data_IF_913008286489
#
_entry.id   IF_913008286489
#
_cell.length_a   1.000
_cell.length_b   1.000
_cell.length_c   1.000
_cell.angle_alpha   90.00
_cell.angle_beta   90.00
_cell.angle_gamma   90.00
#
_symmetry.space_group_name_H-M   'P 1'
#
loop_
_entity.id
_entity.type
_entity.pdbx_description
1 polymer ?
#
# COMPACT_ATOMS: atom_id res chain seq x y z
N UNK A 1 -7.62 -28.84 -7.69
CA UNK A 1 -7.54 -28.66 -6.56
C UNK A 1 -6.46 -27.66 -5.96
N UNK A 2 -7.33 -26.13 -6.08
CA UNK A 2 -6.76 -24.91 -5.76
C UNK A 2 -5.73 -24.68 -5.15
N UNK A 3 -4.27 -24.15 -5.20
CA UNK A 3 -2.75 -24.07 -4.65
C UNK A 3 -2.66 -22.63 -4.09
N UNK A 4 -3.76 -21.38 -4.65
CA UNK A 4 -4.31 -20.38 -4.17
C UNK A 4 -4.88 -20.20 -3.19
N UNK A 5 -4.17 -19.19 -2.22
CA UNK A 5 -5.02 -18.68 -0.99
C UNK A 5 -4.19 -19.26 0.58
N UNK A 6 -2.91 -18.99 0.63
CA UNK A 6 -2.38 -19.10 1.84
C UNK A 6 -2.00 -18.17 2.42
N UNK A 7 -1.73 -16.45 1.62
CA UNK A 7 -1.22 -15.52 2.11
C UNK A 7 -2.39 -14.38 3.02
N UNK A 8 -3.96 -14.92 3.08
CA UNK A 8 -4.11 -13.52 3.88
C UNK A 8 -4.47 -14.48 5.13
N UNK A 9 -4.63 -15.25 5.97
CA UNK A 9 -4.40 -16.26 6.83
C UNK A 9 -3.23 -16.34 7.77
N UNK A 10 -2.29 -16.06 7.10
CA UNK A 10 -1.00 -16.66 8.18
C UNK A 10 -0.56 -15.52 9.42
N UNK A 11 -1.41 -14.47 9.29
CA UNK A 11 -0.88 -13.56 10.65
C UNK A 11 -2.49 -13.05 11.82
N UNK A 12 -3.65 -14.19 11.52
CA UNK A 12 -4.64 -13.91 12.33
C UNK A 12 -4.53 -14.17 13.72
N UNK A 13 -3.62 -15.06 13.79
CA UNK A 13 -3.02 -16.01 14.90
C UNK A 13 -1.91 -14.19 16.02
N UNK A 14 -1.72 -13.28 15.34
CA UNK A 14 -1.20 -12.28 16.08
C UNK A 14 -2.19 -11.04 16.08
N UNK A 15 -3.30 -10.82 15.15
CA UNK A 15 -4.35 -9.83 15.44
C UNK A 15 -4.17 -8.99 16.33
N UNK A 16 -4.46 -9.58 17.71
CA UNK A 16 -4.22 -9.73 18.83
C UNK A 16 -3.32 -8.65 19.56
N UNK A 17 -1.90 -9.01 18.86
CA UNK A 17 -1.10 -8.54 19.66
C UNK A 17 -0.49 -7.20 18.67
N UNK A 18 -0.74 -7.37 17.76
CA UNK A 18 -0.76 -6.14 16.72
C UNK A 18 -1.69 -5.11 17.54
N UNK A 19 -3.11 -5.64 17.38
CA UNK A 19 -3.80 -4.47 17.86
C UNK A 19 -3.75 -3.86 19.28
N UNK A 20 -2.98 -4.61 20.43
CA UNK A 20 -2.39 -3.95 21.01
C UNK A 20 -0.98 -2.98 20.92
N UNK A 21 -0.60 -2.88 20.23
CA UNK A 21 0.10 -1.68 19.76
C UNK A 21 1.75 -1.60 20.70
N UNK A 22 2.26 -1.01 20.59
CA UNK A 22 3.70 -0.87 21.59
C UNK A 22 4.77 -1.38 21.09
N UNK A 23 5.69 -2.39 22.28
CA UNK A 23 6.18 -3.27 21.95
C UNK A 23 5.77 -4.37 22.45
N UNK A 24 6.78 -5.54 21.44
CA UNK A 24 6.50 -7.01 21.64
C UNK A 24 7.44 -7.48 21.30
N UNK A 25 7.75 -8.53 22.26
CA UNK A 25 8.94 -9.56 22.43
C UNK A 25 9.06 -10.76 21.42
N UNK A 26 10.14 -11.73 20.93
CA UNK A 26 9.96 -12.88 20.46
C UNK A 26 8.38 -13.76 21.02
N UNK A 27 8.93 -13.46 22.70
CA UNK A 27 8.19 -14.70 23.92
C UNK A 27 6.31 -14.29 23.34
N UNK A 28 6.26 -12.85 22.99
CA UNK A 28 4.86 -12.41 22.97
C UNK A 28 4.19 -13.52 21.70
N UNK A 29 5.09 -13.88 20.74
CA UNK A 29 4.90 -14.12 19.46
C UNK A 29 4.46 -15.77 19.61
N UNK A 30 5.49 -16.21 20.42
CA UNK A 30 5.37 -17.45 20.86
C UNK A 30 3.91 -18.14 21.76
N UNK A 31 3.66 -16.87 22.60
CA UNK A 31 2.75 -17.29 23.73
C UNK A 31 1.03 -16.85 22.58
N UNK A 32 1.17 -16.13 21.51
CA UNK A 32 0.12 -16.53 20.87
C UNK A 32 -0.18 -17.07 19.68
N UNK A 33 1.12 -17.83 19.35
CA UNK A 33 1.00 -19.48 18.69
C UNK A 33 1.43 -20.46 19.12
N UNK A 34 0.93 -21.21 20.66
CA UNK A 34 2.17 -21.91 20.79
C UNK A 34 2.13 -23.47 20.69
N UNK A 35 1.10 -23.46 19.03
CA UNK A 35 1.45 -25.14 18.61
C UNK A 35 1.81 -24.82 17.04
N UNK A 36 2.68 -23.69 16.68
CA UNK A 36 3.33 -23.41 15.92
C UNK A 36 4.82 -24.01 16.07
N UNK A 37 5.53 -24.40 15.24
CA UNK A 37 6.58 -24.65 15.03
C UNK A 37 7.52 -23.48 15.19
N UNK A 38 8.85 -23.60 15.73
CA UNK A 38 9.45 -22.48 16.16
C UNK A 38 9.90 -21.66 15.00
N UNK A 39 10.76 -22.54 14.22
CA UNK A 39 10.82 -21.75 12.53
C UNK A 39 9.65 -20.86 11.54
N UNK A 40 8.41 -21.71 12.07
CA UNK A 40 7.00 -20.66 11.23
C UNK A 40 7.14 -19.50 12.76
N UNK A 41 7.16 -19.25 13.55
CA UNK A 41 6.91 -18.22 14.29
C UNK A 41 8.47 -16.96 14.00
N UNK A 42 8.97 -17.69 14.05
CA UNK A 42 10.39 -16.69 13.18
C UNK A 42 9.92 -16.34 12.13
N UNK A 43 9.66 -17.32 10.94
CA UNK A 43 9.56 -16.87 9.52
C UNK A 43 8.01 -16.07 9.62
N UNK A 44 7.42 -15.55 10.28
CA UNK A 44 5.94 -14.92 10.46
C UNK A 44 6.19 -13.47 11.12
N UNK A 45 7.24 -13.65 12.08
CA UNK A 45 8.22 -12.36 12.83
C UNK A 45 8.65 -11.75 11.80
N UNK A 46 9.32 -12.48 10.78
CA UNK A 46 10.18 -11.46 9.64
C UNK A 46 9.10 -11.30 9.00
N UNK A 47 8.35 -11.60 8.19
CA UNK A 47 7.41 -11.18 7.06
C UNK A 47 6.33 -10.17 7.75
N UNK A 48 6.59 -10.35 9.11
CA UNK A 48 6.20 -9.16 9.51
C UNK A 48 6.80 -7.41 9.54
N UNK A 49 8.49 -7.70 10.08
CA UNK A 49 8.99 -6.66 9.50
C UNK A 49 9.48 -6.43 7.97
N UNK A 50 9.33 -7.66 7.61
CA UNK A 50 9.58 -6.97 5.95
C UNK A 50 8.05 -6.41 5.27
N UNK A 51 6.90 -6.49 6.13
CA UNK A 51 5.90 -5.64 5.45
C UNK A 51 5.82 -4.55 6.58
N UNK A 52 6.87 -4.14 6.99
CA UNK A 52 6.40 -3.08 7.55
C UNK A 52 5.48 -2.78 8.66
N UNK A 53 5.18 -3.76 8.80
CA UNK A 53 4.05 -3.64 9.96
C UNK A 53 4.59 -3.90 11.32
N UNK A 54 6.07 -4.51 11.93
CA UNK A 54 6.63 -4.14 12.52
C UNK A 54 7.94 -3.49 12.47
N UNK A 55 8.64 -2.91 13.41
CA UNK A 55 9.76 -2.47 13.00
C UNK A 55 11.00 -3.39 14.77
N UNK A 56 11.83 -3.09 14.55
CA UNK A 56 13.03 -3.76 15.37
C UNK A 56 13.99 -2.66 15.62
N UNK A 57 13.24 -3.14 17.36
CA UNK A 57 14.34 -2.54 18.03
C UNK A 57 14.82 -2.37 19.02
N UNK A 58 15.16 -3.56 19.15
CA UNK A 58 16.83 -4.05 19.90
C UNK A 58 16.73 -6.18 19.52
N UNK A 59 17.45 -6.55 19.94
CA UNK A 59 17.60 -8.11 20.41
C UNK A 59 16.40 -8.64 20.45
N UNK A 60 15.51 -9.32 19.36
CA UNK A 60 14.17 -9.97 20.05
C UNK A 60 12.98 -9.18 20.29
N UNK A 61 13.05 -7.67 20.20
CA UNK A 61 12.39 -6.70 20.46
C UNK A 61 11.63 -5.88 19.31
N UNK A 62 10.72 -5.49 19.26
CA UNK A 62 9.88 -5.34 18.28
C UNK A 62 8.57 -4.07 18.51
N UNK A 63 8.77 -2.79 17.77
CA UNK A 63 7.78 -2.10 18.02
C UNK A 63 6.77 -2.06 16.86
N UNK A 64 5.11 -2.62 16.76
CA UNK A 64 4.55 -2.30 16.23
C UNK A 64 4.22 -0.95 15.31
N UNK A 65 4.24 -1.14 14.17
CA UNK A 65 3.53 0.32 13.09
C UNK A 65 2.20 -0.37 12.47
N UNK A 66 1.58 1.24 12.71
CA UNK A 66 0.23 0.73 11.93
C UNK A 66 0.34 1.49 10.83
N UNK A 67 0.49 1.33 9.73
CA UNK A 67 0.29 1.70 7.96
C UNK A 67 -1.07 1.94 7.98
N UNK A 68 -1.31 2.78 6.74
CA UNK A 68 -2.75 2.45 6.01
C UNK A 68 -3.07 0.89 5.13
N UNK A 69 -4.05 0.21 5.27
CA UNK A 69 -4.21 -0.52 4.42
C UNK A 69 -3.67 0.54 2.58
N UNK A 70 -3.63 -0.36 1.95
CA UNK A 70 -3.17 -0.23 0.30
C UNK A 70 -4.87 -0.75 0.20
N UNK A 71 -5.55 0.17 -0.71
CA UNK A 71 -7.08 -0.08 -1.10
C UNK A 71 -6.62 0.34 -2.79
N UNK A 72 -6.82 -0.84 -3.65
CA UNK A 72 -7.02 -0.40 -5.35
C UNK A 72 -8.35 0.25 -5.19
N UNK A 73 -8.53 1.29 -5.79
CA UNK A 73 -10.19 1.52 -5.98
C UNK A 73 -10.55 0.52 -7.30
N UNK A 74 -11.78 -0.11 -6.56
CA UNK A 74 -12.64 -1.14 -7.60
C UNK A 74 -13.45 -0.15 -8.00
N UNK A 75 -14.07 -0.35 -9.52
CA UNK A 75 -14.86 -0.01 -10.03
C UNK A 75 -15.93 -0.32 -10.86
N UNK A 76 -17.29 -0.09 -10.69
CA UNK A 76 -18.58 -1.21 -10.99
C UNK A 76 -18.19 -1.92 -12.06
N UNK A 77 -17.32 -0.84 -13.59
CA UNK A 77 -16.71 -1.51 -14.65
C UNK A 77 -16.00 -2.89 -14.24
N UNK A 78 -15.07 -2.62 -13.40
CA UNK A 78 -14.24 -3.57 -12.99
C UNK A 78 -15.06 -4.79 -12.51
N UNK A 79 -15.99 -4.52 -11.84
CA UNK A 79 -16.88 -5.71 -11.34
C UNK A 79 -17.85 -6.67 -12.32
N UNK A 80 -17.76 -5.57 -13.04
CA UNK A 80 -18.85 -6.43 -14.09
C UNK A 80 -17.98 -7.14 -15.30
N UNK A 81 -17.49 -6.86 -15.44
CA UNK A 81 -15.92 -7.42 -16.65
C UNK A 81 -15.17 -8.40 -15.59
N UNK A 82 -14.97 -8.09 -14.05
CA UNK A 82 -14.79 -9.50 -13.32
C UNK A 82 -15.97 -10.50 -13.57
N UNK A 83 -16.70 -10.44 -13.16
CA UNK A 83 -18.19 -10.86 -12.90
C UNK A 83 -18.31 -12.00 -14.93
N UNK A 84 -18.03 -11.51 -15.75
CA UNK A 84 -18.17 -11.58 -16.78
C UNK A 84 -17.43 -12.89 -17.00
N UNK A 85 -15.94 -12.32 -16.71
CA UNK A 85 -15.05 -13.34 -17.05
C UNK A 85 -14.66 -14.91 -16.09
N UNK A 86 -15.86 -14.89 -14.64
CA UNK A 86 -15.96 -15.63 -13.68
C UNK A 86 -16.76 -16.55 -14.52
N UNK A 87 -17.91 -16.15 -15.06
CA UNK A 87 -18.86 -17.05 -15.56
C UNK A 87 -18.91 -17.57 -16.92
N UNK A 88 -17.62 -17.20 -18.10
CA UNK A 88 -17.38 -17.42 -19.03
C UNK A 88 -16.02 -17.47 -19.02
N UNK A 89 -14.86 -17.91 -18.53
CA UNK A 89 -13.50 -17.77 -18.59
C UNK A 89 -13.05 -18.96 -17.98
N UNK A 90 -14.23 -20.09 -17.43
CA UNK A 90 -13.17 -20.72 -16.02
C UNK A 90 -12.02 -21.22 -16.30
N UNK A 91 -11.14 -21.13 -15.29
CA UNK A 91 -10.02 -21.81 -15.03
C UNK A 91 -8.66 -20.90 -15.28
N UNK A 92 -9.36 -20.09 -16.09
CA UNK A 92 -8.19 -18.77 -16.25
C UNK A 92 -8.15 -17.88 -15.48
N UNK A 93 -6.89 -17.69 -15.17
CA UNK A 93 -6.21 -17.01 -13.63
C UNK A 93 -6.43 -15.67 -14.35
N UNK A 94 -6.81 -14.46 -13.77
CA UNK A 94 -6.89 -13.05 -14.56
C UNK A 94 -6.20 -11.83 -13.01
N UNK A 95 -5.96 -10.74 -13.90
CA UNK A 95 -5.88 -9.60 -13.14
C UNK A 95 -6.64 -8.22 -13.66
N UNK A 96 -7.30 -7.68 -12.99
CA UNK A 96 -7.89 -6.55 -13.47
C UNK A 96 -7.84 -5.17 -12.94
N UNK A 97 -7.46 -4.18 -13.92
CA UNK A 97 -7.16 -3.39 -13.51
C UNK A 97 -7.51 -1.69 -14.20
N UNK A 98 -7.86 -0.87 -13.58
CA UNK A 98 -8.46 0.34 -14.71
C UNK A 98 -7.49 1.23 -14.68
N UNK A 99 -6.69 1.94 -15.46
CA UNK A 99 -6.22 3.15 -15.78
C UNK A 99 -6.30 4.50 -16.41
N UNK A 100 -6.88 5.20 -16.05
CA UNK A 100 -7.57 6.36 -16.61
C UNK A 100 -9.06 6.04 -16.98
N UNK A 101 -9.50 6.18 -18.36
CA UNK A 101 -10.35 5.85 -18.82
C UNK A 101 -10.63 4.06 -19.29
N UNK A 102 -9.36 3.32 -19.27
CA UNK A 102 -9.35 1.65 -20.08
C UNK A 102 -9.68 0.94 -18.75
N UNK A 103 -9.46 -0.24 -19.34
CA UNK A 103 -9.82 -0.94 -18.53
C UNK A 103 -8.85 -2.13 -18.95
N UNK A 104 -7.75 -2.68 -17.96
CA UNK A 104 -6.79 -3.93 -18.11
C UNK A 104 -6.94 -5.05 -17.48
N UNK A 105 -7.38 -6.22 -18.62
CA UNK A 105 -7.61 -7.52 -18.42
C UNK A 105 -6.27 -8.03 -18.53
N UNK A 106 -5.18 -8.74 -17.17
CA UNK A 106 -3.98 -9.49 -17.46
C UNK A 106 -4.23 -10.96 -17.17
N UNK A 107 -3.97 -11.88 -18.35
CA UNK A 107 -3.83 -13.31 -18.22
C UNK A 107 -2.60 -13.69 -19.11
N UNK A 108 -2.43 -15.47 -18.55
CA UNK A 108 -1.41 -15.54 -18.73
C UNK A 108 -1.48 -15.79 -20.62
N UNK A 109 0.00 -15.86 -20.57
CA UNK A 109 0.00 -15.48 -22.26
C UNK A 109 -0.74 -16.52 -23.38
N UNK A 110 -0.53 -17.85 -22.59
CA UNK A 110 -1.24 -18.93 -23.42
C UNK A 110 -3.46 -18.34 -23.87
N UNK A 111 -3.38 -17.86 -22.86
CA UNK A 111 -4.79 -17.59 -22.47
C UNK A 111 -5.22 -16.12 -23.46
N UNK A 112 -4.51 -15.22 -23.95
CA UNK A 112 -5.00 -14.20 -24.58
C UNK A 112 -5.34 -14.44 -25.74
N UNK A 113 -5.33 -15.12 -26.72
CA UNK A 113 -6.09 -15.15 -27.76
C UNK A 113 -7.46 -15.92 -27.66
N UNK A 114 -7.76 -16.64 -26.20
CA UNK A 114 -8.85 -16.61 -25.87
C UNK A 114 -10.20 -15.87 -25.15
N UNK A 115 -8.78 -15.41 -24.50
CA UNK A 115 -9.44 -13.89 -23.45
C UNK A 115 -9.86 -12.75 -24.50
N UNK A 116 -9.26 -12.92 -25.67
CA UNK A 116 -9.86 -11.42 -26.48
C UNK A 116 -10.97 -11.96 -26.92
N UNK A 117 -11.10 -13.37 -27.98
CA UNK A 117 -12.54 -13.58 -28.57
C UNK A 117 -13.64 -13.79 -27.14
N UNK A 118 -13.60 -14.18 -26.27
CA UNK A 118 -14.25 -14.49 -25.25
C UNK A 118 -15.17 -12.81 -25.19
N UNK A 119 -14.11 -11.99 -25.04
CA UNK A 119 -14.58 -10.54 -24.66
C UNK A 119 -15.05 -10.12 -25.63
N UNK A 120 -14.54 -10.32 -26.55
CA UNK A 120 -15.25 -9.40 -28.31
C UNK A 120 -16.37 -10.03 -28.45
N UNK A 121 -16.76 -10.96 -28.09
CA UNK A 121 -18.17 -11.49 -28.25
C UNK A 121 -19.32 -10.40 -27.39
N UNK A 122 -19.00 -10.04 -26.42
CA UNK A 122 -19.38 -9.04 -25.50
C UNK A 122 -19.39 -7.88 -24.79
N UNK A 123 -18.29 -7.15 -25.21
CA UNK A 123 -17.93 -5.61 -25.33
C UNK A 123 -17.21 -5.56 -27.06
N UNK A 124 -17.47 -4.14 -27.59
CA UNK A 124 -17.41 -3.88 -28.81
C UNK A 124 -15.51 -3.44 -28.71
N UNK A 125 -15.48 -2.42 -27.81
CA UNK A 125 -14.37 -2.25 -27.37
C UNK A 125 -12.95 -3.07 -26.65
N UNK A 126 -12.71 -4.25 -27.40
CA UNK A 126 -11.57 -5.26 -26.88
C UNK A 126 -10.37 -5.08 -27.99
N UNK A 127 -8.91 -4.89 -26.99
CA UNK A 127 -7.53 -4.56 -28.09
C UNK A 127 -6.75 -5.34 -27.17
N UNK A 128 -5.74 -5.75 -28.23
CA UNK A 128 -4.71 -6.79 -27.34
C UNK A 128 -3.53 -5.29 -26.56
N UNK A 129 -3.24 -5.65 -25.49
CA UNK A 129 -2.12 -4.56 -25.00
C UNK A 129 -0.68 -4.08 -26.19
N UNK A 130 -0.57 -5.12 -27.16
CA UNK A 130 0.43 -4.68 -28.23
C UNK A 130 0.21 -3.48 -29.63
N UNK A 131 -1.52 -3.78 -29.70
CA UNK A 131 -1.93 -2.60 -30.25
C UNK A 131 -2.47 -1.45 -29.63
N UNK A 132 -3.00 -1.60 -28.00
CA UNK A 132 -3.01 -0.30 -27.46
C UNK A 132 -1.79 0.24 -27.16
N UNK A 133 -0.64 -0.01 -27.19
CA UNK A 133 1.15 0.89 -27.38
C UNK A 133 0.91 1.39 -28.07
N UNK A 134 0.30 1.26 -29.45
CA UNK A 134 0.81 1.83 -30.63
C UNK A 134 -0.16 3.56 -30.63
N UNK A 135 -1.61 3.53 -29.72
CA UNK A 135 -2.58 4.54 -30.12
C UNK A 135 -3.08 4.95 -28.46
N UNK A 136 -2.49 4.99 -27.42
CA UNK A 136 -2.70 4.78 -26.19
C UNK A 136 -3.21 5.99 -25.85
N UNK A 137 -2.97 7.11 -26.23
CA UNK A 137 -3.87 8.47 -26.41
C UNK A 137 -4.98 8.62 -26.95
N UNK A 138 -5.44 7.93 -28.05
CA UNK A 138 -7.02 7.80 -28.82
C UNK A 138 -7.55 7.15 -28.12
N UNK A 139 -7.39 5.44 -27.31
CA UNK A 139 -8.51 4.72 -27.15
C UNK A 139 -8.95 5.52 -25.60
N UNK A 140 -9.90 5.07 -25.79
CA UNK A 140 -10.47 5.24 -24.46
C UNK A 140 -12.03 4.56 -24.09
N UNK A 141 -12.39 3.59 -23.00
CA UNK A 141 -13.68 2.71 -23.21
C UNK A 141 -13.35 1.98 -23.49
N UNK A 142 -11.54 1.08 -23.43
CA UNK A 142 -10.89 -0.22 -23.93
C UNK A 142 -11.12 -0.78 -23.01
N UNK A 143 -11.47 -2.46 -23.05
CA UNK A 143 -11.23 -3.28 -22.58
C UNK A 143 -9.42 -3.73 -23.12
N UNK A 144 -8.42 -3.53 -22.20
CA UNK A 144 -7.01 -4.27 -23.12
C UNK A 144 -6.43 -5.55 -22.47
N UNK A 145 -6.34 -6.45 -23.41
CA UNK A 145 -5.97 -7.54 -22.75
C UNK A 145 -4.47 -7.73 -23.30
N UNK A 146 -3.51 -8.20 -21.69
CA UNK A 146 -2.15 -8.36 -22.04
C UNK A 146 -1.98 -9.17 -20.91
N UNK A 147 -0.45 -9.69 -21.07
CA UNK A 147 0.11 -10.69 -20.33
C UNK A 147 0.08 -10.37 -19.03
N UNK A 148 0.00 -11.74 -18.30
CA UNK A 148 0.13 -11.79 -16.95
C UNK A 148 1.11 -12.17 -16.18
N UNK A 149 2.52 -11.57 -15.94
CA UNK A 149 4.09 -12.49 -15.46
C UNK A 149 3.49 -13.58 -14.32
N UNK A 150 4.17 -14.23 -14.40
CA UNK A 150 4.03 -15.34 -13.83
C UNK A 150 4.13 -15.15 -11.79
N UNK A 151 3.80 -15.40 -11.27
CA UNK A 151 3.84 -15.34 -9.87
C UNK A 151 3.45 -13.65 -9.55
N UNK A 152 2.67 -12.82 -10.33
CA UNK A 152 2.61 -11.62 -9.85
C UNK A 152 1.79 -11.37 -9.02
N UNK A 153 2.61 -10.32 -8.09
CA UNK A 153 1.71 -10.22 -6.29
C UNK A 153 0.27 -9.30 -6.56
N UNK A 154 -0.88 -10.12 -6.98
CA UNK A 154 -2.36 -10.23 -7.13
C UNK A 154 -2.97 -9.78 -5.35
N UNK A 155 -3.89 -8.72 -5.03
CA UNK A 155 -5.04 -8.30 -4.45
C UNK A 155 -6.18 -9.10 -4.67
N UNK A 156 -7.31 -9.64 -3.97
CA UNK A 156 -8.90 -9.55 -3.49
C UNK A 156 -9.39 -8.49 -3.26
N UNK A 157 -10.25 -7.53 -3.79
CA UNK A 157 -11.19 -6.52 -3.62
C UNK A 157 -12.33 -6.72 -3.84
N UNK A 158 -13.38 -7.06 -3.00
CA UNK A 158 -14.97 -7.35 -3.39
C UNK A 158 -14.99 -8.63 -4.52
N UNK A 159 -13.79 -9.32 -4.18
CA UNK A 159 -14.22 -10.91 -5.34
C UNK A 159 -13.45 -10.42 -6.29
N UNK A 160 -12.99 -9.31 -6.87
CA UNK A 160 -12.11 -9.12 -7.75
C UNK A 160 -10.63 -8.99 -7.65
N UNK A 161 -10.04 -9.87 -8.44
CA UNK A 161 -8.21 -9.98 -8.55
C UNK A 161 -7.34 -8.95 -9.07
N UNK A 162 -6.98 -7.68 -8.42
CA UNK A 162 -6.60 -6.63 -8.60
C UNK A 162 -5.03 -6.24 -8.44
N UNK A 163 -4.37 -5.72 -8.87
CA UNK A 163 -2.46 -5.87 -8.63
C UNK A 163 -2.43 -5.33 -7.11
N UNK A 164 -1.59 -6.63 -6.47
CA UNK A 164 -1.15 -5.41 -5.31
C UNK A 164 -0.44 -4.30 -5.39
N UNK A 165 0.08 -3.45 -4.05
CA UNK A 165 1.08 -2.32 -4.41
C UNK A 165 2.73 -2.89 -4.92
N UNK A 166 3.12 -3.76 -4.50
CA UNK A 166 4.49 -4.30 -5.03
C UNK A 166 4.29 -4.99 -6.33
N UNK A 167 3.40 -4.93 -6.75
CA UNK A 167 2.87 -4.98 -8.60
C UNK A 167 2.48 -3.52 -9.14
N UNK A 168 2.07 -3.10 -8.79
CA UNK A 168 1.98 -1.15 -9.22
C UNK A 168 3.12 -0.74 -8.95
N UNK A 169 3.73 -1.10 -8.02
CA UNK A 169 5.16 -0.12 -7.82
C UNK A 169 6.06 -0.56 -8.81
N UNK A 170 5.99 -1.78 -9.18
CA UNK A 170 7.70 -2.52 -10.25
C UNK A 170 6.68 -1.98 -11.74
N UNK A 171 5.09 -2.37 -12.03
CA UNK A 171 4.65 -2.01 -13.13
C UNK A 171 5.05 -0.56 -13.23
N UNK A 172 5.14 0.51 -12.46
CA UNK A 172 5.04 1.96 -12.92
C UNK A 172 6.66 2.22 -13.11
N UNK A 173 7.42 1.52 -13.08
CA UNK A 173 8.91 1.34 -12.92
C UNK A 173 8.78 1.33 -14.73
N UNK A 174 8.51 0.24 -15.29
CA UNK A 174 8.42 0.27 -16.63
C UNK A 174 8.07 0.98 -17.75
N UNK A 175 9.35 1.65 -18.68
CA UNK A 175 8.89 2.61 -19.70
C UNK A 175 7.59 2.39 -20.29
N UNK A 176 7.47 1.02 -21.06
CA UNK A 176 6.52 0.44 -21.45
C UNK A 176 5.08 0.44 -21.28
N UNK A 177 4.52 0.24 -20.02
CA UNK A 177 3.47 0.80 -19.52
C UNK A 177 2.68 2.00 -19.93
N UNK A 178 1.50 1.77 -20.03
CA UNK A 178 0.49 3.10 -20.55
C UNK A 178 0.70 4.04 -19.50
N UNK A 179 0.74 3.67 -17.69
CA UNK A 179 0.50 4.30 -16.74
C UNK A 179 1.68 5.66 -15.97
N UNK A 180 2.72 5.60 -17.10
CA UNK A 180 3.98 6.35 -17.09
C UNK A 180 3.47 7.20 -17.61
N UNK A 181 2.76 7.74 -18.04
CA UNK A 181 2.50 8.54 -19.10
C UNK A 181 0.96 9.69 -18.46
N UNK A 182 0.63 9.31 -16.82
CA UNK A 182 -0.56 9.84 -16.23
C UNK A 182 -0.03 10.55 -14.55
N UNK A 183 1.38 10.45 -14.59
CA UNK A 183 1.76 10.33 -13.18
C UNK A 183 2.43 9.57 -12.78
N UNK A 184 3.89 9.81 -12.35
CA UNK A 184 4.66 8.84 -11.86
C UNK A 184 4.22 8.62 -10.26
N UNK A 185 4.36 7.23 -10.25
CA UNK A 185 3.43 7.10 -8.88
C UNK A 185 5.25 6.79 -8.05
N UNK A 186 4.70 8.04 -6.85
CA UNK A 186 5.86 8.54 -5.88
C UNK A 186 5.63 7.45 -5.18
N UNK A 187 7.41 6.92 -5.76
CA UNK A 187 7.65 5.18 -5.00
C UNK A 187 8.14 5.55 -3.60
N UNK A 188 8.94 7.04 -2.93
CA UNK A 188 8.89 6.86 -1.48
C UNK A 188 7.63 7.20 -0.52
N UNK A 189 6.83 8.31 -1.40
CA UNK A 189 5.81 7.83 -0.30
C UNK A 189 4.83 6.80 -0.66
N UNK A 190 4.77 5.82 -1.03
CA UNK A 190 4.13 4.80 -1.27
C UNK A 190 4.92 3.99 -0.47
N UNK A 191 6.19 3.46 0.06
CA UNK A 191 6.99 2.72 1.23
C UNK A 191 6.75 3.61 2.77
N UNK A 192 6.55 4.68 2.49
CA UNK A 192 6.60 5.38 3.69
C UNK A 192 5.29 5.37 4.30
N UNK A 193 3.73 5.52 3.91
CA UNK A 193 2.46 5.35 3.89
C UNK A 193 2.14 4.05 3.93
N UNK A 194 2.38 2.85 3.28
CA UNK A 194 1.65 1.50 3.02
C UNK A 194 2.61 0.19 3.46
N UNK A 195 2.10 -0.57 3.92
CA UNK A 195 3.42 -1.94 4.26
C UNK A 195 2.77 -2.27 3.02
N UNK A 196 4.67 -2.54 2.64
CA UNK A 196 5.44 -3.17 1.36
C UNK A 196 6.58 -4.49 1.82
N UNK A 197 5.77 -5.27 1.30
CA UNK A 197 6.45 -6.77 1.13
C UNK A 197 7.54 -6.77 0.20
N UNK A 198 8.81 -6.04 0.60
CA UNK A 198 10.10 -5.90 0.24
C UNK A 198 10.40 -7.69 -0.55
N UNK A 199 10.56 -8.81 -0.28
CA UNK A 199 10.53 -9.80 -0.65
C UNK A 199 10.02 -9.73 -1.67
N UNK A 200 8.98 -9.95 -2.02
CA UNK A 200 7.84 -9.85 -2.92
C UNK A 200 7.83 -8.89 -3.96
N UNK A 201 8.38 -7.74 -3.61
CA UNK A 201 8.76 -6.54 -4.39
C UNK A 201 9.76 -6.90 -5.57
N UNK A 202 11.06 -7.29 -4.77
CA UNK A 202 12.38 -7.68 -5.30
C UNK A 202 12.52 -8.93 -6.25
N UNK A 203 10.90 -10.00 -6.07
CA UNK A 203 10.62 -10.67 -6.72
C UNK A 203 10.12 -10.87 -8.15
N UNK A 204 9.67 -10.29 -7.87
CA UNK A 204 8.33 -9.61 -9.02
C UNK A 204 9.13 -8.49 -9.94
N UNK A 205 9.98 -7.51 -9.26
CA UNK A 205 10.89 -6.68 -9.91
C UNK A 205 11.90 -7.56 -11.13
N UNK A 206 12.58 -8.74 -10.30
CA UNK A 206 13.16 -9.49 -11.33
C UNK A 206 12.44 -10.09 -12.10
N UNK A 207 11.83 -10.86 -11.65
CA UNK A 207 10.38 -11.20 -13.09
C UNK A 207 10.07 -10.08 -14.18
N UNK A 208 9.95 -9.14 -14.30
CA UNK A 208 10.20 -8.01 -15.10
C UNK A 208 11.12 -7.62 -15.58
N UNK A 209 12.26 -8.22 -15.01
CA UNK A 209 13.57 -7.85 -16.03
C UNK A 209 13.77 -6.15 -15.18
N UNK A 210 13.64 -6.02 -13.62
CA UNK A 210 13.44 -4.63 -13.64
C UNK A 210 14.16 -4.10 -12.29
N UNK A 211 15.17 -5.40 -11.93
CA UNK A 211 15.48 -5.47 -10.51
C UNK A 211 16.94 -4.26 -10.54
N UNK A 212 17.67 -3.86 -10.97
CA UNK A 212 18.51 -3.28 -11.43
C UNK A 212 17.57 -2.12 -11.31
N UNK A 213 16.72 -1.08 -12.04
CA UNK A 213 16.05 0.14 -11.66
C UNK A 213 15.42 0.05 -10.12
N UNK A 214 14.80 -1.18 -10.03
CA UNK A 214 14.23 -0.92 -8.65
C UNK A 214 15.70 -0.96 -7.56
N UNK A 215 16.60 -1.88 -7.51
CA UNK A 215 17.77 -1.07 -6.50
C UNK A 215 18.12 0.44 -6.53
N UNK A 216 18.10 0.73 -8.08
CA UNK A 216 18.66 2.25 -8.13
C UNK A 216 18.01 3.40 -7.78
N UNK A 217 16.19 3.11 -7.74
CA UNK A 217 15.28 3.67 -6.99
C UNK A 217 15.50 3.33 -5.43
N UNK A 218 15.35 2.29 -5.17
CA UNK A 218 15.63 2.58 -3.63
C UNK A 218 16.93 3.11 -2.92
N UNK A 219 17.58 2.98 -3.46
CA UNK A 219 19.38 4.06 -3.11
C UNK A 219 18.97 5.36 -3.30
N UNK A 220 18.16 5.71 -4.06
CA UNK A 220 17.68 7.06 -4.13
C UNK A 220 16.56 7.75 -3.37
N UNK A 221 16.14 6.72 -2.19
CA UNK A 221 15.44 6.78 -1.79
C UNK A 221 15.69 8.09 -0.15
N UNK A 222 14.93 8.65 0.36
CA UNK A 222 15.39 9.90 1.27
C UNK A 222 15.23 9.08 3.01
N UNK A 223 16.48 8.26 3.45
CA UNK A 223 16.43 7.74 4.87
C UNK A 223 15.49 8.54 5.61
N UNK A 224 16.23 9.77 5.78
CA UNK A 224 15.90 10.51 7.42
C UNK A 224 14.85 10.88 6.97
N UNK A 225 13.91 10.99 5.63
CA UNK A 225 12.25 11.18 5.78
C UNK A 225 11.62 10.33 6.29
N UNK A 226 12.02 9.19 6.00
CA UNK A 226 11.49 7.50 5.64
C UNK A 226 11.39 7.19 7.60
N UNK A 227 12.40 7.43 7.86
CA UNK A 227 12.54 7.00 9.69
C UNK A 227 11.64 8.20 10.32
N UNK A 228 11.89 9.46 10.04
CA UNK A 228 10.52 10.73 10.63
C UNK A 228 9.10 9.83 10.36
N UNK A 229 8.42 9.92 9.50
CA UNK A 229 6.99 9.29 9.37
C UNK A 229 7.19 7.84 10.34
N UNK A 230 8.02 6.91 9.81
CA UNK A 230 8.35 5.22 10.55
C UNK A 230 7.97 5.77 11.83
N UNK A 231 8.94 6.66 12.45
CA UNK A 231 8.48 7.69 14.36
C UNK A 231 7.46 7.81 14.63
N UNK A 232 6.66 8.78 13.43
CA UNK A 232 5.19 9.30 14.02
C UNK A 232 4.35 8.15 14.35
N UNK A 233 4.25 7.00 13.15
CA UNK A 233 4.05 5.97 12.96
C UNK A 233 3.81 4.85 14.43
N UNK A 234 5.02 4.75 14.73
CA UNK A 234 5.24 3.78 15.94
C UNK A 234 4.15 4.08 16.98
N UNK A 235 4.61 5.91 17.23
CA UNK A 235 3.97 6.60 17.98
C UNK A 235 2.55 6.37 18.69
N UNK A 236 2.17 6.78 17.10
CA UNK A 236 0.45 6.67 16.73
C UNK A 236 0.06 5.02 17.69
N UNK A 237 0.70 4.65 16.93
CA UNK A 237 0.76 2.89 17.33
C UNK A 237 0.76 2.81 18.54
N UNK A 238 1.26 3.37 19.48
CA UNK A 238 1.16 2.88 20.95
C UNK A 238 0.30 3.66 21.63
N UNK A 239 -0.21 5.15 21.46
CA UNK A 239 -0.92 5.53 21.47
C UNK A 239 -2.33 5.16 21.79
N UNK A 240 -3.76 5.51 22.33
CA UNK A 240 -4.98 4.86 22.15
C UNK A 240 -5.97 6.03 21.63
N UNK A 241 -5.09 7.60 21.85
CA UNK A 241 -6.02 8.66 21.53
C UNK A 241 -6.14 8.56 20.46
N UNK A 242 -5.02 8.81 19.43
CA UNK A 242 -5.74 8.90 17.62
C UNK A 242 -6.06 7.86 17.00
N UNK A 243 -7.02 7.70 16.33
CA UNK A 243 -6.78 6.68 15.12
C UNK A 243 -6.88 6.94 13.72
N UNK A 244 -6.76 7.82 13.37
CA UNK A 244 -5.61 8.63 12.39
C UNK A 244 -5.04 9.35 12.13
N UNK A 245 -4.00 9.63 11.19
CA UNK A 245 -2.89 10.63 10.90
C UNK A 245 -2.70 10.97 9.46
N UNK A 246 -2.82 12.12 9.30
CA UNK A 246 -2.22 12.49 7.98
C UNK A 246 -1.41 13.84 8.21
N UNK A 247 -0.30 13.88 6.80
CA UNK A 247 0.56 14.75 7.39
C UNK A 247 0.41 15.48 6.15
N UNK A 248 0.26 17.09 6.11
CA UNK A 248 -0.03 18.16 4.93
C UNK A 248 1.07 19.24 5.20
N UNK A 249 0.80 20.25 4.43
CA UNK A 249 1.84 21.37 4.37
C UNK A 249 3.08 21.13 3.33
N UNK A 250 4.37 21.27 3.85
CA UNK A 250 5.61 21.58 3.67
C UNK A 250 5.86 20.33 2.96
N UNK A 251 5.85 19.85 4.21
CA UNK A 251 6.52 18.27 4.72
C UNK A 251 5.80 17.12 3.56
N UNK A 252 4.47 17.72 3.21
CA UNK A 252 3.50 16.70 2.45
C UNK A 252 3.87 17.11 1.06
N UNK A 253 4.40 17.86 0.41
CA UNK A 253 4.85 18.39 -0.44
C UNK A 253 6.42 18.28 -0.97
N UNK A 254 7.02 17.89 0.14
CA UNK A 254 8.41 17.48 -0.30
C UNK A 254 8.96 19.08 -0.35
N UNK A 255 8.72 20.14 0.14
CA UNK A 255 9.15 21.08 -0.05
C UNK A 255 9.90 21.65 1.41
N UNK A 256 9.75 20.65 1.98
CA UNK A 256 10.81 20.79 3.52
C UNK A 256 11.82 21.36 3.53
N UNK A 257 12.59 21.95 4.51
CA UNK A 257 13.77 22.09 4.87
C UNK A 257 14.56 21.47 6.17
N UNK A 258 15.57 21.27 6.44
CA UNK A 258 15.79 20.45 7.80
C UNK A 258 14.72 21.38 9.25
N UNK A 259 14.45 22.55 9.26
CA UNK A 259 13.88 23.41 9.90
C UNK A 259 12.38 23.42 9.64
N UNK A 260 12.04 23.19 8.90
CA UNK A 260 10.58 23.00 8.66
C UNK A 260 9.99 22.14 9.68
N UNK A 261 8.89 22.34 10.25
CA UNK A 261 8.13 22.04 11.02
C UNK A 261 7.42 20.84 10.67
N UNK A 262 6.96 20.06 10.71
CA UNK A 262 5.68 19.24 10.28
C UNK A 262 4.62 19.14 10.71
N UNK A 263 3.89 19.59 9.62
CA UNK A 263 2.25 19.39 10.21
C UNK A 263 1.42 18.39 9.96
N UNK A 264 0.48 18.15 11.27
CA UNK A 264 0.08 16.71 11.25
C UNK A 264 -1.13 17.31 11.58
N UNK A 265 -2.36 16.25 10.77
CA UNK A 265 -3.93 16.26 10.96
C UNK A 265 -4.10 15.01 11.59
N UNK A 266 -5.34 15.00 12.96
CA UNK A 266 -5.54 13.39 13.39
C UNK A 266 -6.70 14.13 13.47
N UNK A 267 -7.35 12.61 14.07
CA UNK A 267 -8.55 12.09 14.09
C UNK A 267 -8.60 11.50 15.53
N UNK A 268 -8.99 11.94 16.75
CA UNK A 268 -8.89 11.66 18.00
C UNK A 268 -9.99 10.14 18.27
N UNK A 269 -10.02 9.49 18.85
CA UNK A 269 -10.55 7.99 19.40
C UNK A 269 -12.19 8.72 20.26
N UNK A 270 -13.43 8.85 19.18
CA UNK A 270 -14.37 9.02 20.08
C UNK A 270 -15.34 8.39 21.12
N UNK A 271 -14.26 7.35 21.75
CA UNK A 271 -14.58 6.60 23.23
C UNK A 271 -13.41 7.46 23.84
N UNK A 272 -12.08 8.14 23.31
CA UNK A 272 -11.22 8.54 24.26
C UNK A 272 -11.80 9.81 24.66
N UNK A 273 -11.72 10.53 26.01
CA UNK A 273 -11.70 11.56 26.49
C UNK A 273 -10.74 12.37 26.15
N UNK A 274 -10.05 13.41 24.90
CA UNK A 274 -9.09 13.76 24.89
C UNK A 274 -9.30 15.22 25.32
N UNK A 275 -7.91 15.53 26.31
CA UNK A 275 -7.86 16.94 26.81
C UNK A 275 -7.17 17.68 26.23
N UNK A 276 -6.85 18.91 26.49
CA UNK A 276 -5.69 19.75 26.21
C UNK A 276 -4.48 19.52 26.43
N UNK A 277 -3.93 19.08 28.04
CA UNK A 277 -3.04 18.64 28.12
C UNK A 277 -2.30 17.10 27.55
N UNK A 278 -3.21 16.24 26.91
CA UNK A 278 -3.07 15.38 26.26
C UNK A 278 -2.56 15.72 24.77
N UNK A 279 -3.02 16.65 24.35
CA UNK A 279 -2.58 17.41 22.68
C UNK A 279 -1.33 17.42 22.75
N UNK A 280 -1.03 18.75 23.89
CA UNK A 280 0.10 18.89 24.10
C UNK A 280 1.28 18.18 24.35
N UNK A 281 1.11 17.03 25.31
CA UNK A 281 1.83 16.05 25.55
C UNK A 281 2.03 15.24 24.44
N UNK A 282 1.40 15.02 23.25
CA UNK A 282 1.67 14.28 21.92
C UNK A 282 2.54 15.17 21.33
N UNK A 283 2.12 16.30 21.24
CA UNK A 283 2.73 17.41 20.34
C UNK A 283 4.26 17.26 20.75
N UNK A 284 4.75 17.45 22.21
CA UNK A 284 6.03 17.40 22.52
C UNK A 284 6.81 15.83 22.41
N UNK A 285 5.85 14.75 22.40
CA UNK A 285 6.68 13.44 22.58
C UNK A 285 7.04 13.25 21.10
N UNK A 286 6.09 13.69 20.13
CA UNK A 286 6.58 13.99 18.92
C UNK A 286 7.58 14.71 18.57
N UNK A 287 7.72 16.04 18.90
CA UNK A 287 8.91 16.57 18.86
C UNK A 287 10.24 16.02 19.50
N UNK A 288 9.80 15.51 20.60
CA UNK A 288 11.07 14.35 20.53
C UNK A 288 11.84 13.38 20.27
N UNK A 289 10.80 13.09 19.48
CA UNK A 289 11.01 11.76 18.93
C UNK A 289 11.37 11.74 17.62
N UNK A 290 11.15 12.94 16.86
CA UNK A 290 11.69 13.50 15.01
C UNK A 290 12.93 14.53 15.62
N UNK A 291 12.89 15.29 16.62
CA UNK A 291 13.80 16.14 16.33
C UNK A 291 13.70 17.54 15.71
N UNK A 292 11.97 17.97 15.85
CA UNK A 292 11.49 18.34 14.49
C UNK A 292 10.40 19.12 15.29
N UNK A 293 10.57 19.99 14.88
CA UNK A 293 8.78 21.08 15.09
C UNK A 293 7.84 20.38 15.07
N UNK A 294 6.75 20.34 15.74
CA UNK A 294 5.30 19.87 15.16
C UNK A 294 3.84 20.59 15.07
N UNK A 295 3.43 21.02 14.12
CA UNK A 295 1.79 21.51 14.49
C UNK A 295 0.81 19.97 14.15
N UNK A 296 0.36 19.87 15.57
CA UNK A 296 -0.61 18.84 15.97
C UNK A 296 -1.80 19.46 15.52
N UNK A 297 -3.04 19.70 14.72
CA UNK A 297 -4.14 20.47 14.66
C UNK A 297 -5.30 19.02 14.72
N UNK A 298 -6.07 18.66 15.22
CA UNK A 298 -7.77 18.12 15.38
C UNK A 298 -8.31 18.36 13.93
N UNK A 299 -8.45 17.13 13.15
CA UNK A 299 -8.78 17.15 12.06
C UNK A 299 -11.13 17.93 12.17
N UNK A 300 -10.95 18.90 11.25
CA UNK A 300 -12.13 19.73 11.34
C UNK A 300 -11.24 21.45 12.29
N UNK A 301 -10.30 21.10 12.83
CA UNK A 301 -10.03 22.34 13.73
C UNK A 301 -9.24 23.21 12.81
N UNK A 302 -9.16 23.06 11.28
CA UNK A 302 -7.61 24.02 10.53
C UNK A 302 -8.59 25.44 10.47
N UNK A 303 -7.75 25.92 10.42
CA UNK A 303 -7.92 27.41 10.20
C UNK A 303 -8.76 27.73 8.94
N UNK A 304 -10.05 28.54 8.08
CA UNK A 304 -10.22 28.55 7.39
C UNK A 304 -9.73 28.67 5.57
N UNK A 305 -8.74 29.06 6.39
CA UNK A 305 -7.77 29.43 4.89
C UNK A 305 -6.56 28.34 4.53
N UNK A 306 -6.27 27.68 5.51
CA UNK A 306 -5.48 26.39 5.44
C UNK A 306 -6.45 25.46 5.32
N UNK A 307 -7.56 25.05 5.23
CA UNK A 307 -7.98 23.89 4.33
C UNK A 307 -8.03 23.58 3.78
N UNK A 308 -8.47 24.59 2.70
CA UNK A 308 -8.09 24.19 1.27
C UNK A 308 -6.95 23.26 0.41
N UNK A 309 -5.47 24.24 1.05
CA UNK A 309 -4.54 23.45 0.93
C UNK A 309 -4.16 22.38 1.64
N UNK A 310 -4.47 21.83 2.81
CA UNK A 310 -4.52 21.06 3.35
C UNK A 310 -4.90 19.51 2.89
N UNK A 311 -6.41 19.77 2.51
CA UNK A 311 -7.22 19.21 1.61
C UNK A 311 -6.58 18.34 0.30
N UNK A 312 -6.14 19.64 -0.49
CA UNK A 312 -5.00 19.24 -1.33
C UNK A 312 -4.12 18.11 -1.13
N UNK A 313 -3.07 18.31 0.25
CA UNK A 313 -1.80 17.95 -0.38
C UNK A 313 -1.86 17.17 0.71
N UNK A 314 -2.94 16.74 1.82
CA UNK A 314 -2.72 15.79 2.77
C UNK A 314 -2.78 14.27 2.40
N UNK A 315 -2.18 13.53 3.31
CA UNK A 315 -1.99 11.83 2.71
C UNK A 315 -1.94 11.22 4.29
N UNK A 316 -2.79 10.35 4.42
CA UNK A 316 -2.87 9.26 5.50
C UNK A 316 -1.42 8.57 5.63
N UNK A 317 -1.35 8.61 6.80
CA UNK A 317 0.27 8.01 7.59
C UNK A 317 0.05 6.76 8.47
N UNK A 318 -1.37 7.05 9.11
CA UNK A 318 -1.57 5.88 10.18
C UNK A 318 -2.82 5.91 10.47
N UNK A 319 -3.67 4.75 10.52
CA UNK A 319 -4.82 4.04 11.19
C UNK A 319 -4.66 3.13 11.61
N UNK A 320 -5.34 2.99 13.00
CA UNK A 320 -5.87 1.83 14.03
C UNK A 320 -7.06 0.89 13.01
#
# INVERSE_FOLDING_TARGET
>A
MTKAMKGSNANKEYEALLNRGGELTVADFFEASPALPPQTVYSRIRSLVQNGSLSRVGRGRYAVVRKPKYEVPVTDWMLEVNGYLINNCEGIDHCVSQKGKNLFVEVARKDITSMLLSLGQHYEKVVQIKDYKLFPAVLEGFIVVGPLVSEAPMAEVSGCPVPSIEKNLVDSMCPSEPANKTGSVDFQKMLEVYPVNMDRLRRYASRRGLADELETCLASLDPVRMELVTSIQKYFSSSSLVTKAWVFGSFARREETPESDIDLLVDFNPKAKVSLLDIIRQKLDLERITGRQIDLVENGYLKPFAVQSADRDKYLIYER
#
